data_IF_286334048186
#
_entry.id   IF_286334048186
#
_cell.length_a   1.000
_cell.length_b   1.000
_cell.length_c   1.000
_cell.angle_alpha   90.00
_cell.angle_beta   90.00
_cell.angle_gamma   90.00
#
_symmetry.space_group_name_H-M   'P 1'
#
loop_
_entity.id
_entity.type
_entity.pdbx_description
1 polymer ?
#
# COMPACT_ATOMS: atom_id res chain seq x y z
N UNK A 1 -10.85 22.18 9.82
CA UNK A 1 -10.51 20.48 10.04
C UNK A 1 -9.53 20.30 9.70
N UNK A 2 -8.08 19.91 10.28
CA UNK A 2 -6.95 19.69 9.98
C UNK A 2 -7.04 18.70 9.17
N UNK A 3 -6.59 18.96 7.77
CA UNK A 3 -6.33 18.01 7.12
C UNK A 3 -5.45 16.42 7.54
N UNK A 4 -6.01 14.94 7.72
CA UNK A 4 -5.82 14.08 8.04
C UNK A 4 -3.46 13.65 7.29
N UNK A 5 -2.63 13.25 8.29
CA UNK A 5 -1.46 13.54 7.84
C UNK A 5 -1.34 11.81 7.29
N UNK A 6 -1.90 11.04 7.79
CA UNK A 6 -2.04 9.65 7.62
C UNK A 6 -3.65 9.10 7.38
N UNK A 7 -3.38 9.09 6.08
CA UNK A 7 -5.30 8.72 5.32
C UNK A 7 -4.71 7.72 4.12
N UNK A 8 -5.64 7.41 4.08
CA UNK A 8 -5.78 6.08 2.74
C UNK A 8 -6.57 6.88 1.36
N UNK A 9 -7.15 8.49 1.71
CA UNK A 9 -7.57 9.47 0.84
C UNK A 9 -5.92 9.59 -0.31
N UNK A 10 -6.27 9.25 -1.25
CA UNK A 10 -5.71 9.91 -2.67
C UNK A 10 -6.13 11.61 -2.74
N UNK A 11 -5.15 12.54 -2.71
CA UNK A 11 -6.09 13.87 -3.09
C UNK A 11 -5.27 13.63 -4.68
N UNK A 12 -5.76 14.46 -4.75
CA UNK A 12 -5.15 14.63 -6.73
C UNK A 12 -3.90 15.02 -7.14
N UNK A 13 -3.27 16.21 -6.37
CA UNK A 13 -2.68 16.71 -6.56
C UNK A 13 -1.75 15.79 -5.50
N UNK A 14 -1.93 14.61 -4.75
CA UNK A 14 -0.64 14.37 -3.78
C UNK A 14 -0.50 12.71 -4.98
N UNK A 15 -1.58 12.60 -6.04
CA UNK A 15 -1.46 11.38 -6.94
C UNK A 15 -0.68 11.96 -8.01
N UNK A 16 -0.65 13.03 -8.48
CA UNK A 16 -0.02 13.60 -9.73
C UNK A 16 1.63 13.48 -8.95
N UNK A 17 1.82 14.21 -7.84
CA UNK A 17 3.52 13.84 -7.38
C UNK A 17 3.72 13.10 -6.81
N UNK A 18 2.96 12.19 -6.38
CA UNK A 18 3.49 10.55 -6.24
C UNK A 18 3.89 10.00 -7.17
N UNK A 19 3.16 10.05 -8.10
CA UNK A 19 3.76 9.73 -9.93
C UNK A 19 5.12 9.97 -10.52
N UNK A 20 5.64 11.45 -9.95
CA UNK A 20 6.53 12.00 -10.65
C UNK A 20 7.79 11.30 -9.61
N UNK A 21 7.61 11.13 -8.26
CA UNK A 21 8.45 10.87 -7.20
C UNK A 21 9.15 8.94 -7.77
N UNK A 22 7.65 8.32 -8.21
CA UNK A 22 8.20 6.90 -8.28
C UNK A 22 9.42 6.49 -8.92
N UNK A 23 9.93 5.52 -8.68
CA UNK A 23 11.26 4.87 -9.73
C UNK A 23 10.50 4.41 -11.00
N UNK A 24 10.80 4.22 -12.00
CA UNK A 24 10.54 3.67 -13.19
C UNK A 24 11.19 2.48 -13.76
N UNK A 25 12.30 2.37 -12.93
CA UNK A 25 13.19 0.47 -13.15
C UNK A 25 13.46 0.38 -11.86
N UNK A 26 13.90 -1.28 -11.94
CA UNK A 26 14.06 -1.68 -11.04
C UNK A 26 15.35 -1.25 -10.39
N UNK A 27 16.49 -0.89 -10.94
CA UNK A 27 17.87 -0.24 -10.90
C UNK A 27 17.12 0.69 -8.91
N UNK A 28 16.46 1.53 -9.81
CA UNK A 28 16.11 2.90 -9.19
C UNK A 28 15.05 2.42 -7.66
N UNK A 29 14.68 1.23 -7.90
CA UNK A 29 13.74 1.04 -6.92
C UNK A 29 14.67 0.60 -5.26
N UNK A 30 14.16 1.27 -4.38
CA UNK A 30 14.99 1.44 -3.17
C UNK A 30 14.29 0.23 -2.08
N UNK A 31 14.62 -0.86 -1.54
CA UNK A 31 14.52 -1.74 -0.59
C UNK A 31 13.36 -2.98 -1.32
N UNK A 32 13.02 -3.59 -0.71
CA UNK A 32 12.25 -4.99 -0.77
C UNK A 32 12.86 -6.04 -1.70
N UNK A 33 14.35 -6.22 -0.91
CA UNK A 33 15.78 -6.53 -1.90
C UNK A 33 15.02 -8.31 -2.64
N UNK A 34 14.43 -9.16 -1.41
CA UNK A 34 14.08 -10.21 -1.40
C UNK A 34 12.87 -10.25 -3.29
N UNK A 35 11.88 -9.26 -2.92
CA UNK A 35 11.35 -8.87 -4.45
C UNK A 35 11.84 -8.61 -6.02
N UNK A 36 12.44 -7.82 -4.81
CA UNK A 36 13.23 -7.04 -6.34
C UNK A 36 14.61 -7.80 -6.89
N UNK A 37 14.81 -8.80 -6.10
CA UNK A 37 16.12 -10.06 -7.15
C UNK A 37 14.86 -11.26 -7.78
N UNK A 38 14.06 -11.98 -7.07
CA UNK A 38 13.04 -12.66 -7.69
C UNK A 38 12.84 -12.16 -8.80
N UNK A 39 11.97 -11.10 -8.83
CA UNK A 39 11.32 -9.87 -9.82
C UNK A 39 12.20 -9.79 -11.19
N UNK A 40 13.53 -9.54 -11.06
CA UNK A 40 14.80 -8.93 -11.74
C UNK A 40 14.53 -10.49 -12.52
N UNK A 41 14.91 -11.55 -12.26
CA UNK A 41 14.87 -12.98 -12.76
C UNK A 41 13.99 -13.21 -13.78
N UNK A 42 12.81 -13.25 -13.22
CA UNK A 42 11.34 -13.92 -14.31
C UNK A 42 11.50 -12.53 -15.05
N UNK A 43 11.64 -10.96 -15.28
CA UNK A 43 11.56 -10.32 -15.88
C UNK A 43 12.78 -10.76 -17.12
N UNK A 44 13.82 -10.92 -17.04
CA UNK A 44 14.74 -11.01 -17.55
C UNK A 44 14.47 -12.43 -18.48
N UNK A 45 13.84 -13.82 -17.68
CA UNK A 45 13.74 -15.28 -18.33
C UNK A 45 12.79 -15.01 -19.82
N UNK A 46 11.66 -13.96 -18.94
CA UNK A 46 10.54 -13.60 -19.81
C UNK A 46 10.92 -12.80 -21.22
N UNK A 47 11.64 -11.74 -21.04
CA UNK A 47 12.45 -11.21 -22.34
C UNK A 47 13.10 -12.40 -22.92
N UNK A 48 13.75 -13.13 -22.56
CA UNK A 48 14.74 -14.18 -23.02
C UNK A 48 13.86 -14.79 -23.98
N UNK A 49 12.53 -15.13 -23.66
CA UNK A 49 11.66 -16.37 -24.46
C UNK A 49 10.75 -15.51 -25.02
N UNK A 50 10.62 -13.97 -25.15
CA UNK A 50 9.84 -13.30 -25.58
C UNK A 50 8.46 -13.34 -25.30
N UNK A 51 8.15 -13.66 -24.23
CA UNK A 51 6.92 -14.01 -23.41
C UNK A 51 6.60 -13.20 -22.51
N UNK A 52 4.94 -12.89 -22.07
CA UNK A 52 4.57 -12.47 -21.00
C UNK A 52 5.10 -12.57 -19.41
N UNK A 53 5.11 -11.83 -18.88
CA UNK A 53 5.75 -12.40 -17.20
C UNK A 53 4.36 -13.25 -16.35
N UNK A 54 4.99 -14.23 -16.06
CA UNK A 54 3.60 -14.97 -15.18
C UNK A 54 2.83 -14.12 -14.02
N UNK A 55 1.53 -14.27 -13.89
CA UNK A 55 0.86 -13.04 -13.02
C UNK A 55 1.59 -13.12 -12.01
N UNK A 56 1.68 -11.94 -11.16
CA UNK A 56 1.80 -11.45 -10.13
C UNK A 56 1.00 -11.02 -8.88
N UNK A 57 1.55 -11.45 -7.51
CA UNK A 57 0.84 -11.00 -6.48
C UNK A 57 1.86 -10.36 -5.40
N UNK A 58 1.26 -9.07 -4.95
CA UNK A 58 1.64 -8.25 -4.02
C UNK A 58 0.87 -8.14 -2.92
N UNK A 59 1.39 -8.25 -1.66
CA UNK A 59 0.80 -8.38 -0.44
C UNK A 59 1.52 -7.81 0.64
N UNK A 60 0.81 -7.33 1.55
CA UNK A 60 1.31 -6.52 2.52
C UNK A 60 0.38 -4.89 2.67
N UNK A 61 1.08 -4.10 4.02
CA UNK A 61 0.49 -3.13 4.52
C UNK A 61 0.45 -2.00 3.23
N UNK A 62 -0.70 -0.46 3.32
CA UNK A 62 -0.69 0.03 2.48
C UNK A 62 0.94 0.95 2.45
N UNK A 63 0.84 1.64 1.17
CA UNK A 63 1.75 2.78 1.69
C UNK A 63 3.40 2.04 1.11
N UNK A 64 3.66 0.53 0.54
CA UNK A 64 5.05 0.30 0.27
C UNK A 64 5.42 -0.26 -1.10
N UNK A 65 4.59 0.50 -2.19
CA UNK A 65 5.06 0.48 -3.52
C UNK A 65 4.35 -0.58 -4.61
N UNK A 66 3.25 -0.97 -3.97
CA UNK A 66 2.46 -2.35 -4.88
C UNK A 66 2.61 -1.57 -5.87
N UNK A 67 1.56 -0.26 -6.23
CA UNK A 67 1.54 0.03 -7.79
C UNK A 67 2.68 0.51 -8.15
N UNK A 68 3.69 1.25 -7.72
CA UNK A 68 5.16 1.35 -8.29
C UNK A 68 5.55 0.02 -9.07
N UNK A 69 5.56 -0.84 -8.09
CA UNK A 69 6.37 -2.32 -8.94
C UNK A 69 5.50 -2.87 -9.69
N UNK A 70 4.24 -2.65 -9.97
CA UNK A 70 3.34 -3.12 -11.25
C UNK A 70 3.42 -1.62 -12.55
N UNK A 71 3.96 -0.82 -12.44
CA UNK A 71 4.68 0.46 -12.90
C UNK A 71 6.17 -0.10 -13.97
N UNK A 72 6.82 -0.14 -12.98
CA UNK A 72 8.19 -1.06 -13.12
C UNK A 72 7.94 -2.01 -13.79
N UNK A 73 7.22 -3.24 -13.52
CA UNK A 73 7.34 -4.53 -14.13
C UNK A 73 6.84 -3.91 -15.88
N UNK A 74 5.88 -3.18 -16.11
CA UNK A 74 5.23 -2.80 -17.06
C UNK A 74 6.48 -2.11 -17.89
N UNK A 75 7.37 -1.19 -17.05
CA UNK A 75 8.29 -0.10 -17.75
C UNK A 75 9.80 -1.09 -18.64
N UNK A 76 9.85 -2.23 -17.56
CA UNK A 76 10.86 -3.38 -17.39
C UNK A 76 10.44 -4.29 -18.84
N UNK A 77 9.14 -4.69 -18.92
CA UNK A 77 9.06 -5.34 -20.30
C UNK A 77 8.45 -4.59 -21.55
N UNK A 78 8.81 -3.40 -20.93
CA UNK A 78 8.34 -2.10 -22.66
C UNK A 78 7.00 -2.36 -22.94
N UNK A 79 6.15 -2.46 -22.14
CA UNK A 79 4.43 -2.66 -22.21
C UNK A 79 3.73 -1.99 -21.65
N UNK A 80 2.60 -1.93 -21.98
CA UNK A 80 1.35 -0.74 -21.09
C UNK A 80 0.87 -1.35 -20.06
N UNK A 81 1.06 0.08 -18.77
CA UNK A 81 0.08 -0.06 -17.92
C UNK A 81 -1.16 0.11 -17.96
N UNK A 82 -2.18 -1.06 -17.53
CA UNK A 82 -3.75 -0.79 -17.38
C UNK A 82 -3.48 -0.88 -15.73
N UNK A 83 -4.49 0.33 -15.35
CA UNK A 83 -4.72 0.65 -13.76
C UNK A 83 -6.18 -0.03 -13.21
N UNK A 84 -6.47 -0.75 -12.55
CA UNK A 84 -7.92 -0.10 -11.68
C UNK A 84 -7.63 -1.18 -10.63
N UNK A 85 -8.66 -1.23 -10.15
CA UNK A 85 -8.87 -1.60 -8.57
C UNK A 85 -10.58 -2.46 -8.65
N UNK A 86 -10.25 -3.30 -7.35
CA UNK A 86 -11.58 -4.55 -7.58
C UNK A 86 -12.63 -3.72 -6.77
N UNK A 87 -12.89 -2.74 -5.57
CA UNK A 87 -13.75 -1.58 -5.90
C UNK A 87 -14.75 -0.91 -7.10
N UNK A 88 -13.68 -0.56 -8.04
CA UNK A 88 -14.39 -0.44 -9.39
C UNK A 88 -14.73 -1.35 -10.25
N UNK A 89 -14.61 -2.66 -10.48
CA UNK A 89 -15.06 -3.99 -11.01
C UNK A 89 -16.10 -3.85 -10.04
N UNK A 90 -17.45 -3.75 -10.75
CA UNK A 90 -18.60 -4.37 -9.88
C UNK A 90 -19.36 -5.43 -10.65
N UNK A 91 -19.43 -5.39 -11.97
CA UNK A 91 -19.86 -6.41 -12.66
C UNK A 91 -18.67 -7.58 -14.12
N UNK A 92 -19.13 -8.71 -13.59
CA UNK A 92 -18.57 -9.02 -15.01
C UNK A 92 -18.22 -8.56 -16.40
N UNK A 93 -19.02 -8.04 -17.12
CA UNK A 93 -18.66 -6.79 -17.84
C UNK A 93 -17.68 -6.14 -18.73
N UNK A 94 -17.61 -5.42 -16.91
CA UNK A 94 -16.76 -4.32 -17.24
C UNK A 94 -14.72 -4.98 -16.72
N UNK A 95 -15.11 -6.02 -16.28
CA UNK A 95 -13.34 -6.81 -16.54
C UNK A 95 -13.27 -7.41 -17.45
N UNK A 96 -14.57 -7.93 -18.57
CA UNK A 96 -14.42 -8.90 -19.60
C UNK A 96 -13.94 -7.39 -20.69
N UNK A 97 -14.60 -6.30 -20.52
CA UNK A 97 -14.32 -5.07 -21.39
C UNK A 97 -12.71 -4.63 -20.85
N UNK A 98 -12.24 -4.30 -20.35
CA UNK A 98 -11.06 -4.31 -19.46
C UNK A 98 -9.83 -5.47 -20.46
N UNK A 99 -10.11 -6.55 -20.73
CA UNK A 99 -8.96 -7.62 -20.65
C UNK A 99 -9.17 -7.47 -22.13
N UNK A 100 -10.53 -7.46 -22.95
CA UNK A 100 -10.55 -7.25 -23.98
C UNK A 100 -10.07 -6.09 -24.82
N UNK A 101 -9.91 -4.89 -24.08
CA UNK A 101 -8.63 -3.62 -24.42
C UNK A 101 -7.77 -3.78 -24.10
N UNK A 102 -6.65 -4.94 -23.70
CA UNK A 102 -5.14 -5.30 -23.66
C UNK A 102 -4.91 -5.30 -25.07
N UNK A 103 -3.39 -5.61 -25.01
CA UNK A 103 -2.34 -5.62 -26.08
C UNK A 103 -1.62 -6.61 -25.51
N UNK A 104 -0.84 -7.44 -26.58
CA UNK A 104 -0.15 -8.62 -26.28
C UNK A 104 1.06 -8.11 -25.47
N UNK A 105 0.86 -8.71 -24.00
CA UNK A 105 2.35 -8.45 -23.52
C UNK A 105 1.43 -6.96 -22.56
N UNK A 106 0.81 -6.45 -22.41
CA UNK A 106 0.26 -5.36 -21.00
C UNK A 106 -0.15 -5.95 -20.35
N UNK A 107 0.26 -5.18 -19.18
CA UNK A 107 0.15 -5.45 -17.41
C UNK A 107 -1.20 -4.42 -17.23
N UNK A 108 -1.97 -5.58 -16.76
CA UNK A 108 -3.15 -5.12 -16.05
C UNK A 108 -3.24 -5.25 -14.57
N UNK A 109 -3.17 -3.81 -13.59
CA UNK A 109 -2.79 -3.65 -12.42
C UNK A 109 -3.64 -3.77 -11.43
N UNK A 110 -4.47 -4.65 -11.01
CA UNK A 110 -5.86 -4.89 -9.86
C UNK A 110 -5.58 -4.54 -8.58
N UNK A 111 -5.90 -3.17 -8.20
CA UNK A 111 -5.52 -2.37 -6.61
C UNK A 111 -6.66 -3.64 -6.00
N UNK A 112 -6.61 -3.34 -4.89
CA UNK A 112 -7.61 -4.44 -3.59
C UNK A 112 -8.14 -5.72 -4.24
N UNK A 113 -7.66 -6.33 -5.01
CA UNK A 113 -7.88 -7.44 -5.61
C UNK A 113 -9.03 -8.26 -4.61
N UNK A 114 -8.56 -8.57 -3.53
CA UNK A 114 -9.51 -9.54 -2.37
C UNK A 114 -10.90 -8.36 -2.35
N UNK A 115 -11.20 -7.50 -3.18
CA UNK A 115 -12.52 -7.15 -3.03
C UNK A 115 -13.65 -7.18 -3.74
N UNK A 116 -12.88 -7.78 -5.12
CA UNK A 116 -13.86 -8.49 -6.14
C UNK A 116 -14.38 -9.67 -5.90
N UNK A 117 -15.89 -9.16 -6.35
CA UNK A 117 -16.84 -10.08 -6.00
C UNK A 117 -16.50 -11.49 -6.43
N UNK A 118 -17.11 -12.54 -6.45
CA UNK A 118 -17.45 -13.48 -6.98
C UNK A 118 -17.45 -13.90 -8.68
N UNK A 119 -18.40 -12.98 -9.15
CA UNK A 119 -18.71 -13.21 -10.72
C UNK A 119 -17.87 -12.55 -11.34
N UNK A 120 -17.07 -11.55 -11.02
CA UNK A 120 -16.21 -11.17 -11.57
C UNK A 120 -14.76 -12.14 -11.26
N UNK A 121 -14.42 -12.19 -10.58
CA UNK A 121 -13.19 -13.59 -10.09
C UNK A 121 -13.41 -14.67 -11.33
N UNK A 122 -14.77 -15.40 -11.30
CA UNK A 122 -14.93 -16.25 -12.34
C UNK A 122 -14.72 -15.87 -14.16
N UNK A 123 -14.83 -14.34 -14.10
CA UNK A 123 -14.58 -13.96 -15.44
C UNK A 123 -12.68 -14.42 -15.25
N UNK A 124 -11.85 -14.13 -14.14
CA UNK A 124 -10.55 -13.69 -14.41
C UNK A 124 -9.73 -15.04 -14.44
N UNK A 125 -10.23 -16.18 -13.91
CA UNK A 125 -10.06 -17.83 -13.77
C UNK A 125 -9.38 -18.02 -15.39
N UNK A 126 -10.76 -18.05 -16.72
CA UNK A 126 -9.82 -18.37 -17.83
C UNK A 126 -8.98 -17.80 -18.64
N UNK A 127 -9.43 -16.21 -18.26
CA UNK A 127 -8.46 -15.27 -18.48
C UNK A 127 -7.21 -15.25 -18.00
N UNK A 128 -6.80 -15.95 -16.75
CA UNK A 128 -5.56 -15.66 -16.38
C UNK A 128 -4.43 -17.07 -16.87
N UNK A 129 -6.03 -18.58 -16.89
CA UNK A 129 -4.72 -19.60 -17.64
C UNK A 129 -4.97 -19.83 -18.76
N UNK A 130 -6.29 -19.58 -19.73
CA UNK A 130 -6.21 -19.84 -20.75
C UNK A 130 -6.04 -18.39 -22.30
N UNK A 131 -6.04 -17.44 -21.12
CA UNK A 131 -6.37 -16.12 -21.41
C UNK A 131 -7.39 -16.28 -22.84
N UNK A 132 -8.05 -16.47 -22.23
CA UNK A 132 -9.94 -16.29 -23.13
C UNK A 132 -10.87 -16.20 -21.82
N UNK A 133 -12.57 -15.59 -22.46
CA UNK A 133 -13.02 -15.27 -21.72
C UNK A 133 -14.48 -15.96 -22.19
N UNK A 134 -15.51 -16.48 -21.55
CA UNK A 134 -16.62 -17.09 -22.17
C UNK A 134 -17.91 -15.80 -21.97
N UNK A 135 -18.20 -15.24 -22.71
CA UNK A 135 -19.28 -14.49 -22.81
C UNK A 135 -20.54 -14.98 -23.51
N UNK A 136 -21.67 -14.97 -22.50
CA UNK A 136 -22.83 -15.85 -22.50
C UNK A 136 -23.93 -14.43 -23.60
N UNK A 137 -24.47 -14.57 -24.87
CA UNK A 137 -24.82 -13.64 -25.60
C UNK A 137 -26.41 -14.45 -25.67
N UNK A 138 -27.21 -13.78 -25.83
CA UNK A 138 -28.87 -14.05 -25.13
C UNK A 138 -29.55 -14.16 -24.32
N UNK A 139 -30.55 -14.26 -24.15
CA UNK A 139 -31.32 -14.74 -23.00
C UNK A 139 -32.28 -16.23 -22.90
N UNK A 140 -32.18 -16.80 -21.91
CA UNK A 140 -33.20 -17.95 -21.87
C UNK A 140 -32.76 -19.14 -22.68
N UNK A 141 -33.78 -19.96 -22.87
CA UNK A 141 -32.95 -21.55 -23.79
C UNK A 141 -32.36 -20.90 -24.93
N UNK A 142 -32.34 -19.86 -25.30
CA UNK A 142 -31.39 -19.75 -26.47
C UNK A 142 -29.81 -19.08 -26.17
N UNK A 143 -29.75 -18.55 -25.26
CA UNK A 143 -28.27 -17.75 -24.66
C UNK A 143 -27.07 -19.51 -25.02
N UNK A 144 -25.92 -19.00 -25.44
CA UNK A 144 -24.92 -19.47 -26.23
C UNK A 144 -23.80 -19.04 -25.35
N UNK A 145 -22.93 -19.88 -25.09
CA UNK A 145 -21.46 -19.37 -24.44
C UNK A 145 -20.38 -19.27 -25.90
N UNK A 146 -20.37 -17.74 -25.62
CA UNK A 146 -19.04 -17.74 -27.12
C UNK A 146 -17.61 -17.35 -26.61
N UNK A 147 -16.52 -18.24 -26.46
CA UNK A 147 -15.49 -18.06 -26.33
C UNK A 147 -14.32 -16.94 -26.97
N UNK A 148 -14.00 -16.02 -26.34
CA UNK A 148 -13.24 -15.20 -26.96
C UNK A 148 -11.57 -15.19 -26.63
N UNK A 149 -10.72 -15.05 -27.26
CA UNK A 149 -9.42 -15.24 -26.72
C UNK A 149 -9.25 -13.95 -26.59
N UNK A 150 -7.98 -13.96 -25.81
CA UNK A 150 -7.31 -12.92 -25.42
C UNK A 150 -5.92 -12.77 -25.77
N UNK A 151 -5.57 -11.20 -25.85
CA UNK A 151 -3.98 -11.27 -26.16
C UNK A 151 -3.44 -11.98 -25.00
N UNK A 152 -2.12 -12.49 -24.99
CA UNK A 152 -1.27 -12.99 -23.28
C UNK A 152 -1.17 -11.45 -22.59
N UNK A 153 -1.84 -11.43 -21.71
CA UNK A 153 -1.10 -10.18 -20.52
C UNK A 153 -0.13 -11.14 -19.03
N UNK A 154 -0.15 -10.03 -18.53
CA UNK A 154 0.72 -9.86 -17.13
C UNK A 154 -0.71 -9.64 -16.02
N UNK A 155 -1.34 -10.08 -15.03
CA UNK A 155 -2.30 -9.80 -14.37
C UNK A 155 -1.44 -9.41 -13.00
N UNK A 156 -1.09 -7.65 -12.62
CA UNK A 156 -0.48 -7.73 -11.48
C UNK A 156 -1.41 -7.76 -10.56
N UNK A 157 -1.57 -8.31 -9.12
CA UNK A 157 -2.85 -8.32 -8.17
C UNK A 157 -2.22 -7.68 -6.81
N UNK A 158 -2.74 -6.80 -6.26
CA UNK A 158 -2.51 -5.82 -4.80
C UNK A 158 -3.40 -6.26 -4.05
N UNK A 159 -2.99 -6.27 -2.59
CA UNK A 159 -3.71 -6.60 -1.66
C UNK A 159 -2.84 -6.35 -0.42
N UNK A 160 -4.07 -5.44 0.58
CA UNK A 160 -3.56 -5.41 2.01
C UNK A 160 -3.74 -7.23 2.72
N UNK A 161 -4.84 -7.81 2.63
CA UNK A 161 -5.77 -9.00 2.95
C UNK A 161 -5.01 -9.91 2.01
N UNK A 162 -4.65 -10.33 2.28
CA UNK A 162 -3.85 -12.16 1.35
C UNK A 162 -5.08 -13.22 1.71
N UNK A 163 -5.07 -13.22 3.21
CA UNK A 163 -6.08 -14.27 3.67
C UNK A 163 -7.62 -13.90 3.24
N UNK A 164 -7.77 -13.08 2.33
CA UNK A 164 -9.20 -12.67 2.13
C UNK A 164 -9.65 -12.96 0.50
N UNK A 165 -8.11 -13.67 -0.21
CA UNK A 165 -8.16 -13.43 -1.06
C UNK A 165 -8.75 -15.50 -1.51
N UNK A 166 -9.71 -15.60 -2.27
CA UNK A 166 -10.31 -17.01 -2.95
C UNK A 166 -9.03 -18.09 -2.86
N UNK A 167 -9.15 -19.73 -2.31
CA UNK A 167 -7.91 -20.03 -3.01
C UNK A 167 -7.50 -20.55 -4.78
N UNK A 168 -8.94 -20.04 -5.07
CA UNK A 168 -8.63 -20.74 -6.87
C UNK A 168 -8.07 -18.74 -7.15
N UNK A 169 -8.27 -18.04 -6.79
CA UNK A 169 -7.52 -17.03 -7.57
C UNK A 169 -6.49 -16.26 -6.88
N UNK A 170 -5.70 -16.95 -5.86
CA UNK A 170 -4.28 -17.01 -5.50
C UNK A 170 -3.55 -18.37 -5.75
N UNK A 171 -3.74 -19.20 -6.25
CA UNK A 171 -3.42 -20.00 -6.88
C UNK A 171 -3.24 -20.35 -8.14
N UNK A 172 -3.64 -18.76 -9.00
CA UNK A 172 -3.31 -19.08 -10.16
C UNK A 172 -1.94 -17.86 -10.20
N UNK A 173 -1.78 -17.19 -9.31
CA UNK A 173 -0.59 -16.43 -9.40
C UNK A 173 0.60 -17.33 -9.62
N UNK A 174 1.75 -17.35 -10.17
CA UNK A 174 2.83 -17.82 -10.10
C UNK A 174 4.11 -17.13 -9.38
N UNK A 175 3.88 -15.69 -9.45
CA UNK A 175 4.76 -14.81 -8.54
C UNK A 175 4.41 -14.36 -7.14
N UNK A 176 4.66 -14.92 -6.09
CA UNK A 176 3.86 -14.43 -4.80
C UNK A 176 4.64 -13.51 -4.13
N UNK A 177 4.54 -12.15 -3.78
CA UNK A 177 5.63 -11.22 -3.30
C UNK A 177 4.72 -10.75 -2.08
N UNK A 178 5.36 -10.49 -0.43
CA UNK A 178 5.06 -10.58 0.64
C UNK A 178 6.07 -9.14 0.23
N UNK A 179 5.37 -7.82 0.65
CA UNK A 179 6.08 -6.44 1.06
C UNK A 179 6.37 -6.10 2.39
N UNK A 180 7.67 -5.88 3.01
CA UNK A 180 7.75 -5.46 4.40
C UNK A 180 7.64 -4.04 4.48
N UNK A 181 7.59 -3.60 5.41
CA UNK A 181 8.02 -2.45 6.38
C UNK A 181 9.56 -1.69 5.98
N UNK A 182 9.72 -0.72 5.58
CA UNK A 182 11.30 0.07 5.29
C UNK A 182 12.07 -0.08 6.61
N UNK A 183 13.50 0.19 6.42
CA UNK A 183 14.34 0.57 7.54
C UNK A 183 14.12 2.37 7.26
N UNK A 184 14.63 2.46 8.51
CA UNK A 184 14.93 4.04 8.52
C UNK A 184 15.73 4.05 7.79
N UNK A 185 16.62 3.56 7.15
CA UNK A 185 17.80 3.77 6.70
C UNK A 185 17.49 4.28 4.91
N UNK A 186 16.66 2.74 4.57
CA UNK A 186 16.03 3.07 2.97
C UNK A 186 14.95 3.86 3.08
N UNK A 187 14.19 4.72 3.91
CA UNK A 187 13.57 5.83 4.30
C UNK A 187 14.18 6.89 3.97
N UNK A 188 15.23 7.18 4.40
CA UNK A 188 16.28 8.44 4.77
C UNK A 188 16.68 8.30 2.95
N UNK A 189 16.92 7.15 2.84
CA UNK A 189 17.89 7.33 1.10
C UNK A 189 16.67 7.96 0.08
N UNK A 190 15.24 7.31 -0.05
CA UNK A 190 14.13 7.38 -0.59
C UNK A 190 13.44 9.10 -0.54
N UNK A 191 13.91 9.65 0.57
CA UNK A 191 13.95 10.94 1.14
C UNK A 191 14.33 11.89 0.72
N UNK A 192 15.99 11.60 0.66
CA UNK A 192 16.80 12.01 0.26
C UNK A 192 16.93 12.29 -1.54
N UNK A 193 16.83 11.11 -2.28
CA UNK A 193 16.06 11.06 -3.80
C UNK A 193 14.79 12.04 -3.97
N UNK A 194 13.66 11.85 -3.38
CA UNK A 194 12.71 12.51 -3.24
C UNK A 194 12.86 14.08 -3.56
N UNK A 195 13.72 14.73 -2.50
CA UNK A 195 14.33 16.04 -2.18
C UNK A 195 14.44 16.53 -3.38
N UNK A 196 15.29 15.56 -3.89
CA UNK A 196 16.62 16.21 -5.23
C UNK A 196 15.82 15.85 -6.29
N UNK A 197 14.36 15.30 -6.79
CA UNK A 197 13.30 15.17 -7.50
C UNK A 197 12.47 16.67 -7.38
N UNK A 198 11.89 17.13 -6.12
CA UNK A 198 11.33 18.02 -5.76
C UNK A 198 12.38 19.63 -5.99
N UNK A 199 13.53 19.65 -5.99
CA UNK A 199 14.63 20.34 -5.97
C UNK A 199 14.60 21.30 -4.45
N UNK A 200 14.63 20.48 -3.35
CA UNK A 200 14.38 20.27 -2.22
C UNK A 200 15.48 20.32 -1.43
N UNK A 201 16.66 21.18 -1.02
CA UNK A 201 17.61 21.42 -0.20
C UNK A 201 17.69 20.78 1.22
N UNK A 202 18.27 19.45 1.19
CA UNK A 202 17.92 18.93 3.07
C UNK A 202 18.97 17.98 3.27
N UNK A 203 19.31 18.66 4.67
CA UNK A 203 20.38 17.69 5.04
C UNK A 203 19.97 16.02 5.22
N UNK A 204 21.22 15.37 5.44
CA UNK A 204 20.93 13.47 5.80
C UNK A 204 20.29 13.20 7.28
N UNK A 205 20.83 14.01 8.43
CA UNK A 205 19.84 13.95 9.79
C UNK A 205 18.28 14.65 9.28
N UNK A 206 18.17 15.56 8.66
CA UNK A 206 17.12 15.64 8.79
C UNK A 206 15.93 14.63 7.90
N UNK A 207 16.49 13.92 6.72
CA UNK A 207 16.32 12.99 6.01
C UNK A 207 15.70 11.85 7.22
N UNK A 208 16.90 11.71 8.03
CA UNK A 208 16.66 10.66 8.68
C UNK A 208 15.39 10.87 9.84
N UNK A 209 15.73 12.07 10.46
CA UNK A 209 14.56 12.41 11.35
C UNK A 209 12.97 11.95 10.74
N UNK A 210 13.05 12.26 9.52
CA UNK A 210 11.34 12.49 8.94
C UNK A 210 11.11 10.97 8.57
N UNK A 211 12.47 10.00 8.27
CA UNK A 211 12.57 8.43 8.13
C UNK A 211 11.94 8.00 9.56
N UNK A 212 12.43 7.92 10.52
CA UNK A 212 12.56 7.73 11.92
C UNK A 212 10.26 7.94 11.90
N UNK A 213 10.19 8.76 12.07
CA UNK A 213 8.51 8.95 12.03
C UNK A 213 7.79 9.20 11.10
N UNK A 214 8.22 8.08 9.86
CA UNK A 214 7.60 7.70 8.70
C UNK A 214 6.67 6.38 8.67
N UNK A 215 6.56 5.60 9.98
CA UNK A 215 5.81 4.31 10.15
C UNK A 215 6.60 3.30 9.20
N UNK A 216 7.50 2.91 8.42
CA UNK A 216 8.12 2.50 7.44
C UNK A 216 7.32 2.36 6.13
N UNK A 217 6.53 3.09 5.37
CA UNK A 217 6.50 3.55 4.58
C UNK A 217 6.98 4.76 4.00
N UNK A 218 7.23 4.55 2.50
CA UNK A 218 7.38 5.53 1.40
C UNK A 218 6.70 6.58 1.49
N UNK A 219 5.26 6.11 1.08
CA UNK A 219 4.15 6.95 0.89
C UNK A 219 3.93 8.38 1.83
N UNK A 220 3.93 7.71 3.66
CA UNK A 220 4.09 8.07 4.32
C UNK A 220 5.56 9.19 4.60
N UNK A 221 6.43 8.96 4.73
CA UNK A 221 7.84 9.65 4.04
C UNK A 221 7.80 10.58 2.88
N UNK A 222 7.31 10.60 1.65
CA UNK A 222 7.01 11.55 0.76
C UNK A 222 6.37 12.46 1.48
N UNK A 223 5.08 11.92 1.92
CA UNK A 223 3.87 12.82 2.42
C UNK A 223 4.51 13.99 3.72
N UNK A 224 5.16 12.96 4.59
CA UNK A 224 5.95 14.58 5.51
C UNK A 224 7.30 15.31 4.83
N UNK A 225 7.92 14.81 3.97
CA UNK A 225 8.72 15.67 3.26
C UNK A 225 8.31 16.67 2.42
N UNK A 226 6.54 16.89 1.73
CA UNK A 226 6.10 17.83 1.38
C UNK A 226 6.06 18.62 2.42
N UNK A 227 5.16 18.20 3.25
CA UNK A 227 4.74 19.11 4.56
C UNK A 227 6.09 20.06 5.18
N UNK A 228 6.94 18.92 5.35
CA UNK A 228 8.02 19.88 6.45
C UNK A 228 8.90 20.71 5.22
N UNK A 229 8.83 20.24 3.94
CA UNK A 229 9.58 21.74 2.60
C UNK A 229 8.47 23.01 2.91
N UNK A 230 7.54 22.58 2.93
CA UNK A 230 6.73 24.12 2.76
C UNK A 230 6.60 24.71 4.27
N UNK A 231 7.01 24.06 5.53
CA UNK A 231 7.80 24.90 6.36
C UNK A 231 8.70 25.27 6.46
N UNK A 232 9.96 24.66 5.79
CA UNK A 232 10.98 24.86 5.56
C UNK A 232 10.51 26.40 4.79
N UNK A 233 10.32 26.13 4.14
CA UNK A 233 10.22 27.48 2.89
C UNK A 233 9.36 28.91 3.38
N UNK A 234 8.92 28.54 4.27
CA UNK A 234 7.87 29.61 4.54
C UNK A 234 7.96 30.36 5.91
N UNK A 235 9.18 29.47 6.80
CA UNK A 235 9.71 29.62 8.39
C UNK A 235 11.35 30.00 8.51
N UNK A 236 11.90 29.55 7.39
CA UNK A 236 13.34 29.33 7.13
C UNK A 236 13.83 29.47 6.02
N UNK A 237 15.01 29.62 5.70
CA UNK A 237 15.83 29.61 4.48
C UNK A 237 15.63 28.53 3.15
N UNK A 238 14.72 27.63 3.53
CA UNK A 238 14.48 26.84 2.34
C UNK A 238 15.08 25.25 2.94
N UNK A 239 15.76 24.86 3.39
CA UNK A 239 17.10 24.13 3.94
C UNK A 239 16.19 23.52 5.18
N UNK A 240 15.70 21.77 4.79
CA UNK A 240 15.59 21.03 5.43
C UNK A 240 16.91 20.34 6.36
N UNK A 241 17.37 20.85 7.44
CA UNK A 241 17.79 20.55 8.66
C UNK A 241 17.12 19.55 9.43
N UNK A 242 17.98 19.23 10.93
CA UNK A 242 16.72 18.28 11.38
C UNK A 242 16.30 19.02 12.21
N UNK A 243 16.64 20.15 12.70
CA UNK A 243 15.77 21.37 13.83
C UNK A 243 14.65 21.32 13.32
N UNK A 244 14.75 21.97 11.74
CA UNK A 244 13.72 22.10 10.98
C UNK A 244 12.39 20.93 10.82
N UNK A 245 13.11 19.55 10.51
CA UNK A 245 12.78 18.52 10.34
C UNK A 245 11.74 18.31 11.77
N UNK A 246 12.35 18.54 12.57
CA UNK A 246 11.94 18.12 14.29
C UNK A 246 10.78 19.03 14.55
N UNK A 247 11.02 20.43 14.22
CA UNK A 247 10.03 21.52 14.77
C UNK A 247 8.69 21.13 13.94
N UNK A 248 8.87 21.16 12.50
CA UNK A 248 7.40 20.92 11.64
C UNK A 248 6.43 19.33 11.98
N UNK A 249 7.52 18.34 12.20
CA UNK A 249 7.02 17.38 12.66
C UNK A 249 6.36 17.38 14.31
N UNK A 250 6.72 18.16 15.07
CA UNK A 250 6.11 18.39 15.82
C UNK A 250 4.91 19.12 15.98
N UNK A 251 4.69 19.95 15.20
CA UNK A 251 3.87 21.09 14.40
C UNK A 251 2.72 20.05 14.09
N UNK A 252 2.74 19.27 13.20
CA UNK A 252 2.20 18.22 12.78
C UNK A 252 1.71 17.12 13.47
N UNK A 253 1.76 16.97 14.80
CA UNK A 253 2.15 15.96 15.96
C UNK A 253 2.17 14.92 15.85
N UNK A 254 2.96 14.57 14.70
CA UNK A 254 4.17 13.73 14.55
C UNK A 254 4.59 12.99 15.62
N UNK A 255 4.81 11.67 16.32
CA UNK A 255 5.56 11.96 17.41
C UNK A 255 6.87 11.28 17.01
N UNK A 256 7.77 11.20 18.17
CA UNK A 256 9.45 10.34 17.40
C UNK A 256 9.43 9.13 16.92
N UNK A 257 7.90 7.80 17.30
CA UNK A 257 7.51 6.91 16.88
C UNK A 257 6.46 6.83 15.46
N UNK A 258 6.28 8.08 15.11
CA UNK A 258 5.54 8.27 13.57
C UNK A 258 3.98 8.23 14.00
N UNK A 259 3.97 7.96 15.10
CA UNK A 259 2.12 8.21 16.02
C UNK A 259 1.38 9.31 15.94
N UNK A 260 0.48 9.11 15.04
CA UNK A 260 -0.57 10.86 14.67
C UNK A 260 -1.39 10.96 16.37
N UNK A 261 -2.72 11.60 15.83
CA UNK A 261 -3.47 12.19 16.96
C UNK A 261 -4.74 10.96 16.90
N UNK A 262 -4.82 10.01 15.69
CA UNK A 262 -5.37 8.56 15.81
C UNK A 262 -4.53 7.81 16.48
N UNK A 263 -3.66 7.34 16.25
CA UNK A 263 -2.84 6.52 16.68
C UNK A 263 -3.03 6.31 18.37
N UNK A 264 -2.92 7.48 19.16
CA UNK A 264 -2.95 7.78 20.49
C UNK A 264 -3.96 7.92 20.51
N UNK A 265 -5.36 8.09 19.91
CA UNK A 265 -6.69 8.11 20.40
C UNK A 265 -6.85 6.46 20.12
N UNK A 266 -6.48 6.11 19.89
CA UNK A 266 -7.01 4.37 19.84
C UNK A 266 -6.25 4.08 20.80
N UNK A 267 -4.59 3.91 21.50
CA UNK A 267 -4.50 3.60 22.74
C UNK A 267 -4.93 4.36 23.68
N UNK A 268 -5.63 5.45 24.09
CA UNK A 268 -5.78 6.36 25.25
C UNK A 268 -7.33 5.69 25.06
N UNK A 269 -7.79 5.43 23.97
CA UNK A 269 -9.30 5.07 24.32
C UNK A 269 -9.44 3.33 25.04
N UNK A 270 -8.13 2.79 24.61
CA UNK A 270 -8.39 1.14 25.29
C UNK A 270 -7.50 1.54 26.99
N UNK A 271 -6.67 2.02 27.29
CA UNK A 271 -6.50 2.58 28.20
C UNK A 271 -7.76 3.41 29.30
N UNK A 272 -8.15 3.78 28.98
CA UNK A 272 -8.66 5.39 29.63
C UNK A 272 -10.35 4.46 29.53
N UNK A 273 -11.04 4.40 28.50
CA UNK A 273 -12.06 4.08 28.22
C UNK A 273 -12.99 2.55 28.96
N UNK A 274 -11.54 1.77 28.24
CA UNK A 274 -11.98 0.33 28.42
C UNK A 274 -10.84 -0.29 29.34
N UNK A 275 -10.24 0.53 30.39
CA UNK A 275 -9.24 0.01 31.59
C UNK A 275 -7.90 -0.60 31.09
N UNK A 276 -7.54 -0.29 30.05
CA UNK A 276 -6.31 -1.47 29.30
C UNK A 276 -7.40 -2.94 29.08
N UNK A 277 -8.26 -2.84 29.53
CA UNK A 277 -8.88 -4.62 28.70
C UNK A 277 -9.10 -5.00 27.52
N UNK A 278 -8.99 -6.28 27.17
CA UNK A 278 -9.24 -6.43 25.31
C UNK A 278 -10.78 -5.81 25.22
N UNK A 279 -10.34 -5.14 23.99
CA UNK A 279 -11.10 -4.08 22.96
C UNK A 279 -11.50 -5.27 21.79
N UNK A 280 -13.22 -5.14 21.28
CA UNK A 280 -13.24 -5.78 19.96
C UNK A 280 -13.16 -4.82 18.68
N UNK A 281 -12.66 -4.95 17.51
CA UNK A 281 -12.33 -3.87 16.45
C UNK A 281 -13.42 -3.00 16.97
N UNK A 282 -14.52 -3.38 16.20
CA UNK A 282 -15.81 -2.74 15.84
C UNK A 282 -16.27 -1.58 16.89
N UNK A 283 -15.99 -2.39 18.26
CA UNK A 283 -15.99 -1.19 19.71
C UNK A 283 -15.36 0.27 19.79
N UNK A 284 -13.97 -0.73 19.40
CA UNK A 284 -13.13 0.14 19.16
C UNK A 284 -13.59 1.54 18.00
N UNK A 285 -13.55 1.24 16.97
CA UNK A 285 -13.73 1.94 15.90
C UNK A 285 -15.04 2.76 15.90
N UNK A 286 -15.94 2.29 16.93
CA UNK A 286 -17.14 3.14 16.77
C UNK A 286 -17.24 3.94 18.41
N UNK A 287 -15.97 3.84 19.35
CA UNK A 287 -15.76 4.68 19.92
C UNK A 287 -14.66 5.58 20.14
N UNK A 288 -13.96 5.80 18.99
CA UNK A 288 -13.11 6.72 18.09
C UNK A 288 -13.43 7.43 17.23
N UNK A 289 -15.09 6.76 16.35
CA UNK A 289 -15.39 7.37 15.36
C UNK A 289 -14.73 7.53 14.23
N UNK A 290 -13.86 6.04 13.41
CA UNK A 290 -13.38 5.77 12.92
C UNK A 290 -13.56 4.14 11.95
N UNK A 291 -13.27 4.09 11.04
CA UNK A 291 -13.99 2.83 10.33
C UNK A 291 -13.14 1.54 10.34
N UNK A 292 -13.67 0.87 11.18
CA UNK A 292 -12.98 -0.75 11.54
C UNK A 292 -12.10 -1.40 10.70
N UNK A 293 -12.41 -1.48 8.88
CA UNK A 293 -11.57 -1.45 8.54
C UNK A 293 -10.31 -0.72 8.10
N UNK A 294 -10.19 0.63 8.40
CA UNK A 294 -9.38 2.17 8.77
C UNK A 294 -8.34 1.12 9.50
N UNK A 295 -9.06 1.24 10.66
CA UNK A 295 -8.04 1.19 11.65
C UNK A 295 -6.98 -0.32 11.86
N UNK A 296 -7.91 -1.78 11.24
CA UNK A 296 -7.31 -2.63 10.76
C UNK A 296 -5.83 -3.01 9.99
N UNK A 297 -6.27 -1.97 8.46
CA UNK A 297 -5.48 -1.89 7.32
C UNK A 297 -4.22 -1.13 7.48
N UNK A 298 -4.74 0.35 8.57
CA UNK A 298 -3.68 1.46 7.99
C UNK A 298 -3.17 1.56 9.63
N UNK A 299 -3.76 1.35 10.68
CA UNK A 299 -3.30 1.81 11.76
C UNK A 299 -2.70 0.56 12.71
N UNK A 300 -3.37 -0.58 12.98
CA UNK A 300 -3.21 -1.86 13.38
C UNK A 300 -1.72 -2.15 13.65
N UNK A 301 -1.71 -2.60 11.80
CA UNK A 301 -0.14 -3.05 11.04
C UNK A 301 0.99 -2.30 11.92
N UNK A 302 1.16 -1.14 11.99
CA UNK A 302 2.05 -0.71 12.56
C UNK A 302 2.23 -0.43 14.02
N UNK A 303 1.10 -0.31 14.48
CA UNK A 303 1.24 -0.29 16.26
C UNK A 303 1.51 -1.84 16.86
N UNK A 304 0.87 -3.20 16.25
CA UNK A 304 1.33 -4.24 16.19
C UNK A 304 3.20 -4.74 16.10
N UNK A 305 3.32 -4.05 14.84
CA UNK A 305 5.08 -4.14 14.65
C UNK A 305 5.60 -3.86 15.75
N UNK A 306 5.20 -2.59 16.31
CA UNK A 306 6.28 -1.83 17.08
C UNK A 306 5.83 -1.89 18.74
N UNK A 307 5.32 -3.00 18.59
CA UNK A 307 4.51 -3.18 20.21
C UNK A 307 4.04 -2.70 20.67
N UNK A 308 3.36 -1.62 20.20
CA UNK A 308 2.35 -0.85 21.29
C UNK A 308 1.23 -1.28 21.28
N UNK A 309 0.70 -2.46 20.82
CA UNK A 309 -0.63 -3.19 21.12
C UNK A 309 -0.54 -5.10 20.70
N UNK A 310 -1.60 -5.54 21.37
CA UNK A 310 -1.44 -6.97 21.04
C UNK A 310 -2.88 -7.69 20.27
N UNK A 311 -2.57 -8.73 19.83
CA UNK A 311 -3.96 -9.11 19.73
C UNK A 311 -4.33 -10.16 20.08
N UNK A 312 -5.71 -10.53 21.06
CA UNK A 312 -5.77 -11.49 21.60
C UNK A 312 -7.23 -12.59 21.24
N UNK A 313 -7.59 -13.50 21.42
CA UNK A 313 -8.77 -14.10 21.12
C UNK A 313 -10.33 -13.03 21.45
N UNK A 314 -9.74 -12.52 23.02
CA UNK A 314 -10.96 -11.29 23.01
C UNK A 314 -10.69 -9.82 22.60
N UNK A 315 -9.81 -10.17 22.19
CA UNK A 315 -9.70 -8.26 21.48
C UNK A 315 -8.01 -7.49 21.32
N UNK A 316 -7.80 -6.45 20.95
CA UNK A 316 -6.82 -5.99 21.95
C UNK A 316 -6.22 -5.14 22.44
N UNK A 317 -5.54 -5.37 23.03
CA UNK A 317 -4.66 -4.54 24.37
C UNK A 317 -3.52 -4.00 24.46
N UNK A 318 -3.55 -2.88 25.09
CA UNK A 318 -2.01 -1.67 24.94
C UNK A 318 -1.11 -2.60 26.35
N UNK A 319 -0.09 -2.63 25.15
CA UNK A 319 1.10 -3.05 26.37
C UNK A 319 1.94 -2.23 26.92
N UNK A 320 3.02 -2.53 28.23
CA UNK A 320 3.26 -1.59 29.04
C UNK A 320 4.15 -0.67 28.34
N UNK A 321 4.90 -1.09 26.86
CA UNK A 321 5.69 -0.38 26.56
C UNK A 321 4.76 1.03 25.64
N UNK A 322 3.31 0.99 25.04
CA UNK A 322 2.31 1.56 25.04
C UNK A 322 2.09 2.91 26.57
N UNK A 323 1.92 2.45 27.29
CA UNK A 323 1.68 3.17 28.86
C UNK A 323 2.99 3.92 28.71
N UNK A 324 4.38 3.01 28.57
CA UNK A 324 5.10 4.12 28.84
C UNK A 324 5.49 5.26 28.11
N UNK A 325 5.15 4.86 26.21
CA UNK A 325 5.36 6.11 25.63
C UNK A 325 4.69 7.27 25.78
N UNK A 326 2.90 6.89 26.24
CA UNK A 326 2.09 8.14 26.56
C UNK A 326 2.29 9.05 28.11
N UNK A 327 3.40 8.39 28.57
CA UNK A 327 3.56 8.95 30.29
C UNK A 327 2.28 8.44 30.90
N UNK A 328 2.11 7.25 30.94
CA UNK A 328 0.85 6.64 31.74
C UNK A 328 1.03 5.79 33.12
N UNK A 329 1.34 5.62 33.82
CA UNK A 329 1.46 4.44 34.55
C UNK A 329 1.05 3.48 34.54
N UNK A 330 1.50 2.26 34.23
CA UNK A 330 1.45 1.06 33.94
C UNK A 330 1.05 0.13 35.44
N UNK A 331 -0.14 -0.02 35.98
CA UNK A 331 -0.35 -1.12 36.58
C UNK A 331 -0.60 -2.39 36.49
N UNK A 332 0.38 -2.94 37.23
CA UNK A 332 -0.06 -4.93 36.40
C UNK A 332 -0.94 -5.28 37.29
N UNK A 333 -2.17 -5.33 37.67
CA UNK A 333 -2.95 -6.62 38.46
C UNK A 333 -2.58 -7.92 38.33
#
# INVERSE_FOLDING_TARGET
MGKRIITTENLEEDVKIENHLRPQLLSDYIGQEKAKQTLKIYIEAAKSRKESLDHVLFYGPPGLGKTTLAGIIANEMNVNLKVTSGPAIEKPGEIAAILNNLQEGDVLFVDEIHRLNRQVEEVLYPAMEDYAIDIMIGKGASARSIRLDLPKFTLVGATTRAGMLTAPLRDRFGVVNRLEFYTEKELQTIIMRSADVLGVEIEPNGALEMAKRSRGTPRLANRLLKRVRDFAQVKYDGVITEEVAMYALDLLEVDRYGLDHIDRNILLTIIEKFQGAPVGLDTLAASIGEDSGTIEDVYEPYLLKNGFIQRTPKGRVVTEFAYHHLGIHYEKE
#
